data_IF_392335447638
#
_entry.id   IF_392335447638
#
_cell.length_a   1.000
_cell.length_b   1.000
_cell.length_c   1.000
_cell.angle_alpha   90.00
_cell.angle_beta   90.00
_cell.angle_gamma   90.00
#
_symmetry.space_group_name_H-M   'P 1'
#
loop_
_entity.id
_entity.type
_entity.pdbx_description
1 polymer ?
#
# COMPACT_ATOMS: atom_id res chain seq x y z
N UNK A 1 6.27 -16.82 -3.50
CA UNK A 1 4.95 -17.72 -3.34
C UNK A 1 4.64 -17.78 -1.81
N UNK A 2 5.27 -17.92 -0.94
CA UNK A 2 5.14 -17.97 0.95
C UNK A 2 4.15 -16.84 1.44
N UNK A 3 4.63 -15.48 0.53
CA UNK A 3 3.61 -14.23 1.24
C UNK A 3 2.01 -14.03 0.29
N UNK A 4 1.79 -14.53 -0.50
CA UNK A 4 0.38 -15.29 -1.52
C UNK A 4 -0.28 -16.28 -0.79
N UNK A 5 0.60 -17.25 0.22
CA UNK A 5 -0.02 -17.85 1.03
C UNK A 5 -0.32 -17.74 2.56
N UNK A 6 0.74 -17.06 2.99
CA UNK A 6 0.23 -15.91 3.55
C UNK A 6 -0.67 -15.15 3.96
N UNK A 7 -1.04 -14.26 3.04
CA UNK A 7 -1.95 -13.41 2.26
C UNK A 7 -3.41 -13.84 2.17
N UNK A 8 -3.28 -15.13 1.96
CA UNK A 8 -4.79 -16.22 1.57
C UNK A 8 -6.04 -15.77 2.58
N UNK A 9 -5.84 -15.94 3.87
CA UNK A 9 -7.25 -15.82 4.73
C UNK A 9 -7.69 -14.42 4.79
N UNK A 10 -6.18 -13.51 4.66
CA UNK A 10 -7.11 -12.51 4.17
C UNK A 10 -7.91 -11.97 2.91
N UNK A 11 -7.29 -12.53 1.86
CA UNK A 11 -8.31 -12.36 0.54
C UNK A 11 -8.97 -13.36 0.77
N UNK A 12 -9.38 -14.55 1.51
CA UNK A 12 -10.64 -15.39 1.61
C UNK A 12 -12.04 -14.18 2.23
N UNK A 13 -11.71 -13.37 3.41
CA UNK A 13 -12.70 -12.52 3.79
C UNK A 13 -13.35 -11.53 2.88
N UNK A 14 -12.39 -11.19 1.85
CA UNK A 14 -13.02 -10.17 0.63
C UNK A 14 -13.82 -10.67 0.01
N UNK A 15 -13.17 -11.92 -0.70
CA UNK A 15 -13.17 -12.98 -1.78
C UNK A 15 -13.53 -14.17 -1.45
N UNK A 16 -14.50 -14.59 -0.75
CA UNK A 16 -15.04 -15.90 -0.43
C UNK A 16 -15.00 -17.14 -1.79
N UNK A 17 -15.13 -16.79 -3.17
CA UNK A 17 -15.05 -17.89 -4.30
C UNK A 17 -13.56 -17.85 -4.81
N UNK A 18 -12.50 -16.50 -4.29
CA UNK A 18 -11.40 -16.99 -4.97
C UNK A 18 -10.89 -17.96 -4.61
N UNK A 19 -9.99 -18.91 -5.27
CA UNK A 19 -9.26 -19.60 -5.10
C UNK A 19 -7.40 -19.16 -5.47
N UNK A 20 -7.51 -18.55 -4.66
CA UNK A 20 -5.85 -17.83 -4.72
C UNK A 20 -4.66 -18.28 -5.17
N UNK A 21 -4.71 -19.75 -5.25
CA UNK A 21 -3.84 -20.73 -5.62
C UNK A 21 -3.68 -20.81 -7.53
N UNK A 22 -4.72 -20.57 -7.96
CA UNK A 22 -5.21 -20.54 -9.61
C UNK A 22 -5.38 -18.94 -10.22
N UNK A 23 -4.74 -18.20 -9.37
CA UNK A 23 -4.55 -16.68 -9.77
C UNK A 23 -3.15 -16.86 -10.44
N UNK A 24 -3.79 -16.22 -11.48
CA UNK A 24 -2.21 -16.02 -12.29
C UNK A 24 -1.58 -14.91 -12.02
N UNK A 25 -0.28 -14.44 -12.01
CA UNK A 25 0.04 -13.68 -11.44
C UNK A 25 1.66 -13.21 -12.05
N UNK A 26 1.40 -11.51 -11.68
CA UNK A 26 3.01 -11.24 -12.47
C UNK A 26 3.83 -10.43 -11.22
N UNK A 27 5.17 -10.39 -11.21
CA UNK A 27 5.40 -9.75 -10.27
C UNK A 27 6.62 -8.60 -10.62
N UNK A 28 6.44 -7.73 -10.11
CA UNK A 28 7.75 -6.43 -10.33
C UNK A 28 8.09 -5.76 -9.46
N UNK A 29 9.46 -5.24 -9.81
CA UNK A 29 10.27 -4.29 -8.48
C UNK A 29 10.47 -3.57 -9.61
N UNK A 30 10.52 -1.99 -8.97
CA UNK A 30 10.31 -0.39 -9.17
C UNK A 30 11.26 0.33 -7.99
N UNK A 31 12.89 0.43 -8.47
CA UNK A 31 13.15 1.34 -7.82
C UNK A 31 12.88 2.77 -7.53
N UNK A 32 12.78 3.32 -6.75
CA UNK A 32 12.07 4.75 -6.45
C UNK A 32 12.78 5.59 -5.32
N UNK A 33 13.44 6.98 -6.13
CA UNK A 33 13.76 8.10 -5.30
C UNK A 33 12.99 9.07 -5.44
N UNK A 34 12.56 9.60 -4.16
CA UNK A 34 12.33 10.94 -4.34
C UNK A 34 13.46 12.03 -3.66
N UNK A 35 13.65 12.99 -4.27
CA UNK A 35 14.54 13.39 -4.47
C UNK A 35 14.75 14.22 -3.01
N UNK A 36 16.31 14.93 -2.49
CA UNK A 36 16.43 15.91 -1.45
C UNK A 36 15.25 17.25 -1.95
N UNK A 37 14.93 18.00 -1.03
CA UNK A 37 14.45 19.17 -1.16
C UNK A 37 14.66 20.07 -0.16
N UNK A 38 14.63 21.65 0.09
CA UNK A 38 14.81 22.26 0.63
C UNK A 38 13.00 22.81 1.59
N UNK A 39 12.37 22.20 0.53
CA UNK A 39 10.48 22.55 1.48
C UNK A 39 10.30 21.19 1.51
N UNK A 40 9.07 21.03 2.56
CA UNK A 40 8.36 19.86 2.70
C UNK A 40 8.01 19.05 1.66
N UNK A 41 7.96 18.11 1.38
CA UNK A 41 7.43 16.90 0.14
C UNK A 41 6.18 16.59 -0.17
N UNK A 42 5.18 17.08 -0.69
CA UNK A 42 3.80 16.12 -0.54
C UNK A 42 3.45 14.96 -0.86
N UNK A 43 3.78 13.79 -0.03
CA UNK A 43 4.09 12.42 -0.45
C UNK A 43 2.48 12.21 -1.38
N UNK A 44 2.18 10.95 -1.32
CA UNK A 44 1.71 10.19 -1.79
C UNK A 44 0.01 9.97 -0.78
N UNK A 45 -1.22 11.30 -1.61
CA UNK A 45 -2.28 11.25 -0.97
C UNK A 45 -3.03 9.92 -0.51
N UNK A 46 -3.56 9.83 -0.05
CA UNK A 46 -4.70 8.75 0.49
C UNK A 46 -5.16 7.77 -0.24
N UNK A 47 -5.32 6.46 -0.49
CA UNK A 47 -5.94 5.98 -1.74
C UNK A 47 -5.60 4.29 -1.36
N UNK A 48 -6.83 3.64 -2.12
CA UNK A 48 -6.01 2.47 -2.47
C UNK A 48 -5.25 2.09 -3.59
N UNK A 49 -4.62 0.68 -3.65
CA UNK A 49 -4.11 0.21 -4.89
C UNK A 49 -4.80 -0.09 -5.97
N UNK A 50 -4.61 -0.39 -7.15
CA UNK A 50 -5.58 -0.62 -8.35
C UNK A 50 -5.87 -2.42 -8.10
N UNK A 51 -6.93 -2.16 -8.24
CA UNK A 51 -7.66 -4.05 -8.39
C UNK A 51 -7.11 -5.28 -8.50
N UNK A 52 -6.29 -4.89 -9.74
CA UNK A 52 -5.13 -6.20 -9.96
C UNK A 52 -4.42 -6.49 -9.08
N UNK A 53 -3.92 -5.26 -8.17
CA UNK A 53 -2.61 -5.69 -7.20
C UNK A 53 -2.86 -6.75 -6.16
N UNK A 54 -2.58 -7.50 -5.74
CA UNK A 54 -2.26 -8.30 -4.70
C UNK A 54 -1.61 -7.92 -3.38
N UNK A 55 -0.53 -7.45 -3.63
CA UNK A 55 -0.11 -7.47 -2.72
C UNK A 55 1.14 -6.00 -3.09
N UNK A 56 1.23 -5.26 -1.82
CA UNK A 56 2.39 -4.27 -2.16
C UNK A 56 3.65 -4.26 -1.10
N UNK A 57 4.49 -4.02 -1.37
CA UNK A 57 5.69 -4.02 -0.62
C UNK A 57 6.29 -2.79 -1.23
N UNK A 58 7.30 -2.13 0.34
CA UNK A 58 8.00 -1.14 0.23
C UNK A 58 9.39 -1.44 0.75
N UNK A 59 10.13 -1.64 0.28
CA UNK A 59 11.59 -1.96 1.26
C UNK A 59 12.64 -0.54 1.05
N UNK A 60 12.85 -0.23 1.96
CA UNK A 60 13.60 1.31 2.57
C UNK A 60 14.99 0.79 2.69
N UNK A 61 15.50 1.62 1.98
CA UNK A 61 16.95 2.05 2.34
C UNK A 61 17.25 3.46 2.06
N UNK A 62 17.05 3.75 3.86
CA UNK A 62 17.24 5.08 4.13
C UNK A 62 18.75 5.16 4.89
N UNK A 63 19.29 6.50 4.32
CA UNK A 63 20.66 6.54 4.69
C UNK A 63 20.86 7.41 6.79
N UNK A 64 21.94 6.54 7.03
CA UNK A 64 21.60 6.18 8.53
C UNK A 64 21.97 8.12 9.28
N UNK A 65 22.29 8.80 8.22
CA UNK A 65 22.29 10.10 8.66
C UNK A 65 21.31 11.23 8.65
N UNK A 66 20.58 10.32 7.83
CA UNK A 66 19.13 10.95 7.19
C UNK A 66 18.00 11.46 9.04
N UNK A 67 17.45 12.31 8.90
CA UNK A 67 16.51 12.67 9.57
C UNK A 67 15.31 11.84 9.74
N UNK A 68 14.58 11.07 10.40
CA UNK A 68 13.57 10.48 10.73
C UNK A 68 12.09 11.64 10.32
N UNK A 69 11.99 12.51 9.99
CA UNK A 69 11.09 13.31 10.10
C UNK A 69 9.95 13.34 8.69
N UNK A 70 9.32 12.53 8.55
CA UNK A 70 8.17 12.07 7.66
C UNK A 70 8.41 10.99 6.85
N UNK A 71 7.91 10.62 6.09
CA UNK A 71 7.82 10.02 4.83
C UNK A 71 7.49 8.83 4.99
N UNK A 72 6.66 8.43 6.12
CA UNK A 72 5.89 7.11 6.48
C UNK A 72 4.88 6.75 6.11
N UNK A 73 4.85 5.62 5.91
CA UNK A 73 3.45 4.48 5.56
C UNK A 73 2.57 4.61 6.40
N UNK A 74 1.16 5.34 5.94
CA UNK A 74 0.46 4.62 7.04
C UNK A 74 -1.17 3.62 6.45
N UNK A 75 -1.21 2.83 6.96
CA UNK A 75 -2.36 2.23 6.32
C UNK A 75 -3.45 2.21 7.47
N UNK A 76 -4.62 2.75 6.78
CA UNK A 76 -5.67 3.36 7.40
C UNK A 76 -7.07 2.20 6.91
N UNK A 77 -7.77 1.58 8.41
CA UNK A 77 -8.97 1.08 8.17
C UNK A 77 -9.96 1.98 8.24
N UNK A 78 -11.06 2.11 6.69
CA UNK A 78 -11.70 2.66 6.40
C UNK A 78 -13.10 2.80 6.80
N UNK A 79 -13.30 1.22 7.83
CA UNK A 79 -14.44 1.04 8.81
C UNK A 79 -14.21 1.43 10.16
N UNK A 80 -12.96 0.86 10.54
CA UNK A 80 -13.06 1.03 12.49
C UNK A 80 -12.33 2.49 12.35
N UNK A 81 -11.42 2.67 11.33
CA UNK A 81 -10.73 4.71 11.19
C UNK A 81 -9.52 3.93 12.00
N UNK A 82 -9.07 2.72 12.44
CA UNK A 82 -7.75 2.46 13.17
C UNK A 82 -6.43 2.65 11.90
N UNK A 83 -5.88 3.70 12.10
CA UNK A 83 -4.31 3.73 11.74
C UNK A 83 -3.08 3.30 11.88
N UNK A 84 -2.49 2.30 11.34
CA UNK A 84 -0.88 1.80 11.82
C UNK A 84 -0.10 2.42 10.65
N UNK A 85 1.15 3.38 11.90
CA UNK A 85 2.52 4.15 11.11
C UNK A 85 3.42 3.02 10.81
N UNK A 86 4.07 2.80 9.56
CA UNK A 86 5.20 1.71 9.99
C UNK A 86 6.33 3.31 9.44
N UNK A 87 7.30 3.60 10.19
CA UNK A 87 8.39 4.88 10.20
C UNK A 87 9.43 4.06 8.80
N UNK A 88 9.63 5.36 8.18
CA UNK A 88 10.67 5.23 7.09
C UNK A 88 12.23 4.51 7.66
N UNK A 89 12.74 3.37 7.23
CA UNK A 89 13.91 3.21 8.18
C UNK A 89 14.76 2.45 7.54
N UNK A 90 15.85 2.10 7.45
CA UNK A 90 16.69 1.33 7.14
C UNK A 90 16.56 -0.37 7.20
N UNK A 91 17.35 -0.71 5.86
CA UNK A 91 16.41 -2.11 5.96
C UNK A 91 15.29 -2.53 6.15
N UNK A 92 14.35 -1.52 6.46
CA UNK A 92 12.71 -2.05 6.39
C UNK A 92 12.08 -3.09 5.16
N UNK A 93 11.63 -3.77 5.48
CA UNK A 93 10.64 -4.50 4.34
C UNK A 93 8.91 -4.06 5.03
N UNK A 94 8.45 -3.97 4.32
CA UNK A 94 6.91 -4.05 4.94
C UNK A 94 5.87 -4.53 3.71
N UNK A 95 5.09 -5.29 3.98
CA UNK A 95 4.42 -6.07 2.99
C UNK A 95 2.74 -5.91 3.23
N UNK A 96 1.93 -6.04 2.38
CA UNK A 96 0.70 -6.15 2.76
C UNK A 96 -0.14 -6.09 1.51
N UNK A 97 -1.29 -7.13 1.70
CA UNK A 97 -2.52 -7.41 1.26
C UNK A 97 -3.12 -5.95 0.42
N UNK A 98 -3.48 -5.91 -0.73
CA UNK A 98 -4.67 -5.14 -1.50
C UNK A 98 -5.92 -5.38 -1.21
N UNK A 99 -6.59 -5.05 -0.44
CA UNK A 99 -8.08 -5.76 -0.17
C UNK A 99 -9.06 -4.12 -0.34
N UNK A 100 -10.65 -4.44 -0.54
CA UNK A 100 -10.64 -2.88 -0.03
C UNK A 100 -10.78 -1.80 0.76
N UNK A 101 -10.32 -2.48 1.84
CA UNK A 101 -10.02 -1.82 2.94
C UNK A 101 -8.84 -1.01 3.28
N UNK A 102 -7.96 -1.83 2.20
CA UNK A 102 -6.12 -1.39 2.77
C UNK A 102 -5.72 -0.15 2.18
N UNK A 103 -6.69 0.94 2.67
CA UNK A 103 -6.23 2.44 2.28
C UNK A 103 -4.82 2.87 3.04
N UNK A 104 -4.01 3.23 2.25
CA UNK A 104 -2.72 3.97 2.56
C UNK A 104 -2.31 5.01 2.12
N UNK A 105 -1.72 5.64 2.53
CA UNK A 105 -0.62 7.23 2.30
C UNK A 105 0.82 7.35 2.82
N UNK A 106 1.63 8.19 2.27
CA UNK A 106 2.88 8.86 3.28
C UNK A 106 2.46 9.80 3.61
N UNK A 107 3.15 9.81 4.52
CA UNK A 107 3.22 11.25 5.68
C UNK A 107 3.92 12.54 5.02
N UNK A 108 3.65 13.08 5.12
CA UNK A 108 4.30 14.26 4.53
C UNK A 108 5.85 14.13 5.19
N UNK A 109 6.86 14.66 4.10
CA UNK A 109 8.13 14.39 4.45
C UNK A 109 8.93 16.11 5.02
N UNK A 110 9.13 16.73 5.78
CA UNK A 110 10.21 17.56 5.90
C UNK A 110 11.12 17.73 4.93
N UNK A 111 11.70 19.15 5.06
CA UNK A 111 13.25 19.26 4.29
C UNK A 111 14.32 18.54 4.73
N UNK A 112 14.80 18.02 3.64
CA UNK A 112 16.03 16.67 3.90
C UNK A 112 16.95 17.08 2.79
N UNK A 113 18.10 16.75 2.99
CA UNK A 113 19.20 16.70 2.46
C UNK A 113 19.38 15.80 1.27
N UNK A 114 18.59 14.76 2.04
CA UNK A 114 19.09 12.95 1.26
C UNK A 114 17.65 13.18 0.42
N UNK A 115 18.15 12.07 -0.65
CA UNK A 115 16.99 11.45 -1.23
C UNK A 115 16.24 10.30 -0.60
N UNK A 116 14.88 9.99 -0.69
CA UNK A 116 14.39 9.14 -0.08
C UNK A 116 14.17 8.05 -0.80
N UNK A 117 14.61 6.76 -0.46
CA UNK A 117 15.11 5.67 -1.73
C UNK A 117 14.41 4.45 -1.22
N UNK A 118 13.89 3.48 -2.00
CA UNK A 118 12.65 1.94 -1.65
C UNK A 118 12.96 1.29 -3.26
N UNK A 119 12.61 0.26 -2.70
CA UNK A 119 11.98 -0.84 -3.81
C UNK A 119 10.65 -0.85 -3.33
N UNK A 120 9.61 -0.94 -4.69
CA UNK A 120 8.58 -1.10 -4.54
C UNK A 120 8.27 -2.30 -5.28
N UNK A 121 7.75 -3.25 -4.78
CA UNK A 121 7.70 -4.45 -5.12
C UNK A 121 5.66 -4.64 -5.09
N UNK A 122 5.38 -5.21 -6.29
CA UNK A 122 4.46 -5.43 -6.03
C UNK A 122 3.93 -7.07 -7.11
N UNK A 123 3.03 -7.29 -6.22
CA UNK A 123 2.23 -8.86 -7.09
C UNK A 123 0.96 -8.60 -7.74
N UNK A 124 0.86 -8.96 -9.24
CA UNK A 124 -0.66 -8.20 -9.60
C UNK A 124 -1.34 -9.48 -10.30
N UNK A 125 -2.58 -9.90 -9.98
CA UNK A 125 -3.35 -10.67 -10.98
C UNK A 125 -3.57 -10.17 -12.23
N UNK A 126 -3.59 -11.06 -12.97
CA UNK A 126 -3.68 -10.77 -14.59
C UNK A 126 -5.45 -10.62 -14.74
N UNK A 127 -6.32 -10.13 -13.56
CA UNK A 127 -7.92 -10.09 -13.53
C UNK A 127 -7.73 -8.91 -12.42
N UNK A 128 -8.70 -7.82 -12.79
CA UNK A 128 -9.05 -7.33 -11.37
C UNK A 128 -10.08 -8.30 -10.64
N UNK A 129 -9.73 -7.62 -9.52
CA UNK A 129 -9.96 -8.62 -7.92
C UNK A 129 -11.32 -7.86 -7.62
N UNK A 130 -11.67 -6.32 -7.75
CA UNK A 130 -12.21 -5.57 -7.30
C UNK A 130 -12.45 -4.18 -8.36
N UNK A 131 -13.31 -3.58 -8.80
CA UNK A 131 -13.32 -2.36 -9.36
C UNK A 131 -12.85 -1.25 -8.49
N UNK A 132 -11.88 -0.51 -8.50
CA UNK A 132 -11.55 0.64 -8.17
C UNK A 132 -11.77 1.49 -9.08
N UNK A 133 -12.08 2.89 -8.37
CA UNK A 133 -12.13 3.97 -8.54
C UNK A 133 -11.30 4.85 -7.43
N UNK A 134 -10.50 5.92 -7.90
CA UNK A 134 -9.60 6.74 -7.01
C UNK A 134 -10.31 7.40 -6.48
N UNK A 135 -11.07 6.99 -4.96
CA UNK A 135 -11.66 8.29 -4.59
C UNK A 135 -11.33 8.99 -4.20
N UNK A 136 -11.55 10.16 -5.29
CA UNK A 136 -11.17 11.34 -4.72
C UNK A 136 -11.87 12.36 -3.52
N UNK A 137 -11.36 12.07 -2.61
CA UNK A 137 -11.09 12.68 -1.14
C UNK A 137 -13.04 12.55 -0.24
N UNK A 138 -13.77 11.57 -1.04
CA UNK A 138 -15.15 10.86 -0.56
C UNK A 138 -14.58 9.71 0.35
N UNK A 139 -15.22 10.14 1.30
CA UNK A 139 -15.35 9.21 2.85
C UNK A 139 -16.48 7.76 2.05
N UNK A 140 -15.42 6.75 2.07
CA UNK A 140 -16.43 5.52 1.76
C UNK A 140 -17.10 5.34 3.33
N UNK A 141 -18.44 5.55 3.35
CA UNK A 141 -18.94 5.65 4.29
C UNK A 141 -19.40 4.28 5.60
N UNK A 142 -19.26 3.66 4.48
CA UNK A 142 -19.82 1.92 5.33
C UNK A 142 -19.02 0.84 4.77
N UNK A 143 -18.63 -0.36 5.51
CA UNK A 143 -18.10 -1.66 4.91
C UNK A 143 -19.57 -2.08 3.64
N UNK A 144 -20.75 -2.09 4.22
CA UNK A 144 -21.41 -2.38 3.27
C UNK A 144 -21.91 -1.91 2.24
N UNK A 145 -21.39 -0.52 1.74
CA UNK A 145 -21.60 0.15 0.69
C UNK A 145 -20.40 -0.24 -0.36
N UNK A 146 -19.14 -1.01 0.36
CA UNK A 146 -18.02 -1.83 0.17
C UNK A 146 -18.59 -2.55 -0.59
N UNK A 147 -19.16 -3.55 0.12
CA UNK A 147 -19.51 -5.08 -0.10
C UNK A 147 -20.36 -4.82 -1.27
N UNK A 148 -21.48 -4.02 -0.92
CA UNK A 148 -22.44 -4.26 -2.88
C UNK A 148 -21.93 -3.37 -3.51
N UNK A 149 -20.90 -3.19 -3.84
CA UNK A 149 -19.78 -2.70 -4.88
C UNK A 149 -19.55 -3.88 -5.18
N UNK A 150 -19.03 -4.97 -5.06
CA UNK A 150 -17.89 -6.03 -4.94
C UNK A 150 -19.05 -7.13 -4.92
N UNK A 151 -20.29 -7.31 -4.59
CA UNK A 151 -21.29 -8.50 -5.40
C UNK A 151 -21.88 -8.74 -6.89
#
# INVERSE_FOLDING_TARGET
LDILHKSEPVFKNYYPRLDITKVKCSYSHTFSENPATDTGFPMRKLHIDNGNKMVTGLWYFKNENEDEDGGHLRLKNPITREETQFFYRENRIILFPNTPISWHYITEREPSKYSRRFVCTMVEAKIKLHNYQTIKGEDITTYEELKNNYE
#
